data_IF_263598226849
#
_entry.id   IF_263598226849
#
_cell.length_a   1.000
_cell.length_b   1.000
_cell.length_c   1.000
_cell.angle_alpha   90.00
_cell.angle_beta   90.00
_cell.angle_gamma   90.00
#
_symmetry.space_group_name_H-M   'P 1'
#
loop_
_entity.id
_entity.type
_entity.pdbx_description
1 polymer ?
#
# COMPACT_ATOMS: atom_id res chain seq x y z
N UNK A 1 16.42 -4.85 5.03
CA UNK A 1 16.80 -3.73 5.58
C UNK A 1 16.25 -2.74 6.23
N UNK A 2 16.14 -1.64 7.23
CA UNK A 2 15.19 -0.73 7.55
C UNK A 2 15.33 0.55 6.65
N UNK A 3 15.73 0.59 5.74
CA UNK A 3 16.05 2.18 4.93
C UNK A 3 14.66 1.92 3.90
N UNK A 4 14.66 3.08 3.06
CA UNK A 4 13.24 3.11 2.07
C UNK A 4 13.94 2.64 1.05
N UNK A 5 13.47 1.26 0.46
CA UNK A 5 12.63 0.76 0.85
C UNK A 5 12.75 -0.04 2.06
N UNK A 6 12.03 -0.48 3.00
CA UNK A 6 12.06 -1.53 4.11
C UNK A 6 11.87 -2.82 3.36
N UNK A 7 12.56 -3.82 3.27
CA UNK A 7 12.92 -5.33 2.94
C UNK A 7 12.72 -6.03 4.58
N UNK A 8 11.75 -6.66 4.12
CA UNK A 8 11.26 -7.95 5.04
C UNK A 8 11.72 -9.28 4.97
N UNK A 9 12.45 -9.31 4.38
CA UNK A 9 13.87 -10.43 3.74
C UNK A 9 11.84 -11.31 2.89
N UNK A 10 12.56 -12.67 2.79
CA UNK A 10 11.86 -14.09 2.25
C UNK A 10 10.87 -15.16 2.91
N UNK A 11 11.70 -14.61 4.20
CA UNK A 11 11.19 -15.32 5.06
C UNK A 11 10.06 -14.53 6.13
N UNK A 12 9.57 -13.56 5.59
CA UNK A 12 8.58 -12.79 6.07
C UNK A 12 6.90 -13.63 6.47
N UNK A 13 6.65 -13.44 7.62
CA UNK A 13 5.07 -14.12 7.75
C UNK A 13 4.11 -12.93 7.47
N UNK A 14 2.59 -13.59 7.01
CA UNK A 14 1.69 -12.20 7.33
C UNK A 14 1.47 -11.14 8.38
N UNK A 15 1.97 -12.01 10.11
CA UNK A 15 1.55 -11.05 10.89
C UNK A 15 3.13 -10.02 10.87
N UNK A 16 4.07 -10.26 10.33
CA UNK A 16 5.25 -9.10 10.10
C UNK A 16 5.14 -7.78 8.98
N UNK A 17 4.27 -8.88 7.82
CA UNK A 17 3.67 -7.55 7.04
C UNK A 17 2.56 -6.21 7.56
N UNK A 18 1.42 -6.99 8.31
CA UNK A 18 0.63 -6.66 9.36
C UNK A 18 0.87 -5.68 9.88
N UNK A 19 2.06 -6.18 11.06
CA UNK A 19 2.51 -5.15 11.88
C UNK A 19 3.72 -4.04 11.50
N UNK A 20 4.11 -3.98 10.62
CA UNK A 20 5.19 -3.03 9.62
C UNK A 20 3.75 -2.25 9.14
N UNK A 21 3.00 -2.67 8.53
CA UNK A 21 1.70 -1.79 8.19
C UNK A 21 1.09 -0.57 9.07
N UNK A 22 0.67 -1.29 10.24
CA UNK A 22 0.37 -0.64 11.53
C UNK A 22 0.79 0.22 11.76
N UNK A 23 2.03 -0.05 12.13
CA UNK A 23 3.24 0.59 12.73
C UNK A 23 3.88 2.27 11.83
N UNK A 24 4.03 1.60 9.70
CA UNK A 24 4.14 2.95 9.47
C UNK A 24 2.99 3.60 9.05
N UNK A 25 1.60 2.88 9.32
CA UNK A 25 0.45 3.94 9.32
C UNK A 25 0.60 4.94 10.51
N UNK A 26 1.18 4.52 11.59
CA UNK A 26 0.95 5.62 12.90
C UNK A 26 1.98 6.74 13.11
N UNK A 27 3.15 6.50 11.98
CA UNK A 27 4.01 7.42 11.75
C UNK A 27 3.84 8.45 11.04
N UNK A 28 4.04 9.61 11.74
CA UNK A 28 3.36 10.79 11.28
C UNK A 28 4.29 11.20 9.87
N UNK A 29 5.47 10.78 9.89
CA UNK A 29 6.18 12.00 8.84
C UNK A 29 5.82 10.79 7.78
N UNK A 30 5.46 9.58 7.84
CA UNK A 30 5.42 8.85 6.98
C UNK A 30 3.96 9.20 5.70
N UNK A 31 3.76 9.85 4.89
CA UNK A 31 2.36 9.90 4.02
C UNK A 31 2.02 9.15 3.36
N UNK A 32 2.41 8.21 2.68
CA UNK A 32 2.03 7.00 2.08
C UNK A 32 2.95 5.68 1.95
N UNK A 33 2.24 4.44 1.97
CA UNK A 33 2.56 3.52 1.54
C UNK A 33 2.80 2.98 0.77
N UNK A 34 4.10 2.29 0.19
CA UNK A 34 3.92 1.63 -1.32
C UNK A 34 4.15 -0.17 -1.04
N UNK A 35 3.55 -0.90 -1.05
CA UNK A 35 3.06 -2.00 -0.52
C UNK A 35 3.77 -3.02 -1.51
N UNK A 36 4.82 -3.74 -1.94
CA UNK A 36 5.95 -4.51 -2.88
C UNK A 36 5.11 -5.79 -2.16
N UNK A 37 3.91 -6.27 -2.80
CA UNK A 37 4.25 -7.97 -2.25
C UNK A 37 4.32 -8.68 -3.36
N UNK A 38 5.53 -9.62 -2.76
CA UNK A 38 5.39 -10.79 -3.75
C UNK A 38 5.23 -12.18 -2.68
N UNK A 39 3.59 -12.52 -2.58
CA UNK A 39 3.08 -13.91 -1.80
C UNK A 39 4.29 -14.68 -2.54
N UNK A 40 5.11 -15.27 -1.46
CA UNK A 40 5.99 -17.09 -1.72
C UNK A 40 5.72 -18.06 -0.43
N UNK A 41 4.55 -19.00 -0.74
CA UNK A 41 3.65 -19.89 0.58
C UNK A 41 5.24 -20.53 0.50
N UNK A 42 5.70 -21.55 1.73
CA UNK A 42 4.85 -21.07 2.57
C UNK A 42 4.71 -20.42 3.86
N UNK A 43 5.03 -19.41 3.80
CA UNK A 43 5.05 -18.34 4.83
C UNK A 43 4.35 -17.05 4.68
N UNK A 44 3.74 -16.92 3.15
CA UNK A 44 2.61 -16.20 3.29
C UNK A 44 1.10 -16.49 2.66
N UNK A 45 0.25 -16.58 3.71
CA UNK A 45 -1.38 -17.18 3.40
C UNK A 45 -1.62 -16.39 2.14
N UNK A 46 -2.59 -16.88 2.06
CA UNK A 46 -4.03 -16.65 0.72
C UNK A 46 -4.58 -15.72 1.26
N UNK A 47 -4.73 -15.58 2.13
CA UNK A 47 -5.50 -14.81 3.52
C UNK A 47 -4.87 -13.64 3.59
N UNK A 48 -3.45 -13.18 3.03
CA UNK A 48 -3.00 -11.73 3.33
C UNK A 48 -3.16 -10.90 2.55
N UNK A 49 -4.10 -10.99 1.69
CA UNK A 49 -4.97 -9.85 0.72
C UNK A 49 -6.08 -9.15 1.60
N UNK A 50 -6.56 -10.15 2.51
CA UNK A 50 -8.01 -9.40 3.49
C UNK A 50 -7.34 -9.30 4.60
N UNK A 51 -6.40 -9.70 5.06
CA UNK A 51 -5.76 -8.93 6.43
C UNK A 51 -5.21 -7.47 6.16
N UNK A 52 -4.15 -7.45 5.76
CA UNK A 52 -3.57 -6.26 5.02
C UNK A 52 -5.07 -5.41 4.58
N UNK A 53 -5.72 -5.89 3.76
CA UNK A 53 -7.05 -4.76 3.44
C UNK A 53 -7.70 -4.14 4.64
N UNK A 54 -7.96 -5.31 5.81
CA UNK A 54 -8.92 -4.81 6.92
C UNK A 54 -7.57 -3.66 7.64
N UNK A 55 -6.82 -3.62 7.57
CA UNK A 55 -5.64 -2.93 8.47
C UNK A 55 -5.87 -1.51 7.81
N UNK A 56 -5.49 -1.85 6.45
CA UNK A 56 -5.88 -0.51 5.32
C UNK A 56 -7.15 0.39 6.05
N UNK A 57 -7.91 -0.37 6.09
CA UNK A 57 -9.13 0.84 5.79
C UNK A 57 -9.40 0.90 7.12
N UNK A 58 -8.64 0.44 8.15
CA UNK A 58 -8.84 0.70 10.01
C UNK A 58 -7.66 2.04 9.80
N UNK A 59 -6.96 2.35 9.01
CA UNK A 59 -5.86 3.58 8.90
C UNK A 59 -6.52 4.35 8.07
N UNK A 60 -5.85 5.75 8.59
CA UNK A 60 -6.21 7.08 7.38
C UNK A 60 -4.84 7.63 6.81
N UNK A 61 -4.25 6.44 6.26
CA UNK A 61 -2.99 6.30 5.43
C UNK A 61 -2.87 5.61 4.24
N UNK A 62 -2.63 6.45 2.79
CA UNK A 62 -3.42 5.66 1.66
C UNK A 62 -1.87 5.08 1.48
N UNK A 63 -2.56 3.57 1.07
CA UNK A 63 -1.67 2.94 0.91
C UNK A 63 -2.22 1.95 -0.73
N UNK A 64 -0.84 1.86 -1.51
CA UNK A 64 -0.75 1.68 -2.46
C UNK A 64 -0.10 0.16 -3.22
N UNK A 65 -0.70 -1.08 -3.75
CA UNK A 65 0.07 -2.37 -3.35
C UNK A 65 0.17 -2.69 -4.65
N UNK A 66 1.49 -3.44 -5.29
CA UNK A 66 1.90 -3.93 -6.29
C UNK A 66 1.84 -5.41 -5.71
N UNK A 67 0.91 -6.39 -6.57
CA UNK A 67 1.48 -7.76 -6.54
C UNK A 67 1.59 -8.24 -8.45
N UNK A 68 2.20 -8.87 -8.04
CA UNK A 68 2.19 -9.70 -9.98
C UNK A 68 1.12 -10.15 -9.97
N UNK A 69 0.42 -10.03 -11.86
CA UNK A 69 -0.42 -10.57 -12.14
C UNK A 69 -0.62 -12.37 -12.34
N UNK A 70 -0.40 -13.17 -11.65
CA UNK A 70 -0.51 -14.58 -12.38
C UNK A 70 -1.57 -14.97 -10.88
N UNK A 71 -2.47 -15.75 -11.45
CA UNK A 71 -2.95 -16.41 -11.58
C UNK A 71 -2.95 -17.25 -9.79
N UNK A 72 -2.55 -17.81 -9.49
CA UNK A 72 -2.29 -18.08 -8.78
C UNK A 72 -2.05 -17.13 -7.01
N UNK A 73 -2.27 -15.65 -7.50
CA UNK A 73 -2.42 -14.60 -6.74
C UNK A 73 -4.00 -13.64 -6.83
N UNK A 74 -4.50 -14.21 -7.74
CA UNK A 74 -5.99 -13.69 -8.01
C UNK A 74 -7.26 -13.96 -6.99
N UNK A 75 -6.46 -14.36 -5.66
CA UNK A 75 -7.55 -14.31 -4.42
C UNK A 75 -7.20 -13.59 -3.58
N UNK A 76 -5.83 -12.98 -3.37
CA UNK A 76 -5.23 -11.74 -3.40
C UNK A 76 -5.19 -10.50 -3.58
N UNK A 77 -5.36 -10.42 -4.71
CA UNK A 77 -5.66 -9.43 -5.78
C UNK A 77 -7.20 -8.71 -5.78
N UNK A 78 -8.16 -9.78 -6.10
CA UNK A 78 -9.21 -9.94 -5.46
C UNK A 78 -9.36 -9.02 -3.94
N UNK A 79 -9.20 -9.87 -2.92
CA UNK A 79 -9.39 -9.59 -1.74
C UNK A 79 -9.07 -7.99 -1.36
N UNK A 80 -7.97 -7.33 -1.67
CA UNK A 80 -7.29 -5.93 -2.14
C UNK A 80 -8.39 -5.02 -2.33
N UNK A 81 -8.36 -5.48 -3.79
CA UNK A 81 -9.62 -4.50 -4.85
C UNK A 81 -10.99 -4.51 -4.15
N UNK A 82 -11.45 -5.32 -3.83
CA UNK A 82 -13.03 -5.64 -2.91
C UNK A 82 -13.02 -4.41 -1.88
N UNK A 83 -11.85 -4.00 -1.25
CA UNK A 83 -11.54 -3.14 -0.11
C UNK A 83 -11.38 -2.36 -0.58
N UNK A 84 -11.37 -1.45 -1.40
CA UNK A 84 -10.52 -0.56 -2.17
C UNK A 84 -9.29 0.09 -2.20
N UNK A 85 -8.28 -0.75 -1.50
CA UNK A 85 -7.21 -0.93 -1.84
C UNK A 85 -6.56 -0.98 -3.27
N UNK A 86 -5.85 -0.05 -3.86
CA UNK A 86 -5.37 -0.53 -5.36
C UNK A 86 -4.34 -1.16 -5.21
N UNK A 87 -4.31 -2.09 -6.16
CA UNK A 87 -3.47 -3.00 -6.88
C UNK A 87 -3.07 -2.54 -7.97
N UNK A 88 -1.44 -2.79 -8.79
CA UNK A 88 -1.01 -2.73 -9.57
C UNK A 88 -0.42 -3.88 -9.90
N UNK A 89 0.17 -4.21 -11.35
CA UNK A 89 0.62 -5.67 -11.55
C UNK A 89 2.71 -5.13 -12.52
N UNK A 90 2.94 -3.75 -12.35
CA UNK A 90 4.13 -3.45 -12.13
C UNK A 90 4.00 -2.44 -11.31
N UNK A 91 5.73 -2.20 -10.89
CA UNK A 91 6.31 -1.50 -9.71
C UNK A 91 5.83 0.00 -10.57
N UNK A 92 5.98 0.09 -11.92
CA UNK A 92 6.21 1.55 -12.54
C UNK A 92 4.72 1.78 -12.12
N UNK A 93 3.53 1.29 -12.41
CA UNK A 93 2.14 1.86 -12.49
C UNK A 93 1.97 1.71 -10.91
N UNK A 94 2.71 1.46 -10.02
CA UNK A 94 2.30 1.63 -8.78
C UNK A 94 3.03 2.99 -8.42
N UNK A 95 4.30 3.42 -8.60
CA UNK A 95 4.74 4.40 -8.41
C UNK A 95 4.05 5.73 -8.94
N UNK A 96 3.88 5.24 -10.03
CA UNK A 96 2.84 6.55 -11.27
C UNK A 96 1.18 6.64 -10.27
N UNK A 97 0.60 5.84 -9.82
CA UNK A 97 -0.25 5.61 -8.66
C UNK A 97 -0.38 6.87 -7.82
N UNK A 98 0.95 6.53 -6.56
CA UNK A 98 1.65 7.14 -5.90
C UNK A 98 2.05 8.91 -6.21
N UNK A 99 2.72 8.94 -7.48
CA UNK A 99 3.21 10.15 -7.48
C UNK A 99 1.19 11.12 -8.34
N UNK A 100 0.64 10.28 -8.88
CA UNK A 100 -0.70 11.23 -9.37
C UNK A 100 -1.39 11.58 -7.83
N UNK A 101 -1.47 11.01 -6.63
CA UNK A 101 -2.35 11.47 -5.55
C UNK A 101 -1.25 12.51 -4.93
N UNK A 102 0.28 12.21 -5.21
CA UNK A 102 1.24 13.45 -3.95
C UNK A 102 1.04 14.71 -5.46
N UNK A 103 0.38 14.45 -6.69
CA UNK A 103 0.27 15.58 -7.56
C UNK A 103 -0.86 16.55 -7.25
N UNK A 104 -1.77 15.79 -7.20
CA UNK A 104 -3.25 15.92 -6.83
C UNK A 104 -3.65 16.59 -5.56
N UNK A 105 -2.55 15.81 -4.43
CA UNK A 105 -2.93 16.52 -3.21
C UNK A 105 -2.06 17.91 -3.35
N UNK A 106 -1.30 18.20 -4.14
CA UNK A 106 -0.52 19.21 -4.08
C UNK A 106 -1.59 20.65 -4.90
N UNK A 107 -2.33 20.09 -5.87
CA UNK A 107 -2.75 21.01 -6.69
C UNK A 107 -4.08 21.05 -5.63
N UNK A 108 -4.98 20.54 -4.98
CA UNK A 108 -6.03 20.78 -3.85
C UNK A 108 -5.32 21.94 -2.47
N UNK A 109 -3.87 21.73 -2.23
CA UNK A 109 -3.60 22.34 -1.15
C UNK A 109 -3.11 23.90 -1.86
N UNK A 110 -2.69 23.83 -3.43
CA UNK A 110 -2.70 25.10 -3.91
C UNK A 110 -4.04 25.64 -3.85
N UNK A 111 -4.74 25.00 -4.50
CA UNK A 111 -6.51 26.02 -4.01
C UNK A 111 -6.67 26.40 -3.09
N UNK A 112 -6.73 25.41 -2.27
CA UNK A 112 -7.27 26.06 -0.25
C UNK A 112 -6.25 27.21 -0.06
N UNK A 113 -5.39 27.65 -0.54
CA UNK A 113 -4.07 28.67 -0.02
C UNK A 113 -4.46 29.84 -0.94
N UNK A 114 -4.86 29.74 -2.29
CA UNK A 114 -5.57 30.80 -2.94
C UNK A 114 -6.85 31.12 -2.77
N UNK A 115 -8.13 30.41 -2.08
CA UNK A 115 -9.26 30.97 -1.81
C UNK A 115 -9.12 31.67 -0.30
N UNK A 116 -8.31 32.05 0.05
CA UNK A 116 -8.46 32.94 1.12
C UNK A 116 -8.31 34.47 0.89
N UNK A 117 -7.94 34.37 -0.87
CA UNK A 117 -7.49 35.67 -1.16
C UNK A 117 -8.73 36.50 -2.05
N UNK A 118 -9.76 35.61 -2.34
CA UNK A 118 -11.12 36.40 -2.82
C UNK A 118 -11.83 36.91 -2.03
#
# INVERSE_FOLDING_TARGET
SFNNPIDLTGSVLDTDIENIIRYLSDVERIECIILLLLPYPPNISFQIGRRVANIIASKNKPVVCFVPYVLKYSLIIESLELTNVPVFHSIKETVQAVSALKQRTRIDNLKLKNMFWE
#
